data_IF_356694044474
#
_entry.id   IF_356694044474
#
_cell.length_a   1.000
_cell.length_b   1.000
_cell.length_c   1.000
_cell.angle_alpha   90.00
_cell.angle_beta   90.00
_cell.angle_gamma   90.00
#
_symmetry.space_group_name_H-M   'P 1'
#
loop_
_entity.id
_entity.type
_entity.pdbx_description
1 polymer ?
#
# COMPACT_ATOMS: atom_id res chain seq x y z
N UNK A 1 2.14 23.08 -42.41
CA UNK A 1 1.72 23.17 -41.15
C UNK A 1 0.77 21.57 -41.50
N UNK A 2 0.90 20.70 -40.65
CA UNK A 2 0.12 19.55 -41.03
C UNK A 2 -1.69 19.99 -40.09
N UNK A 3 -2.17 19.75 -41.29
CA UNK A 3 -3.59 20.36 -40.95
C UNK A 3 -4.18 19.10 -40.58
N UNK A 4 -4.46 19.40 -39.53
CA UNK A 4 -5.50 18.47 -38.84
C UNK A 4 -6.89 18.05 -39.45
N UNK A 5 -7.00 17.02 -39.82
CA UNK A 5 -8.26 16.64 -39.95
C UNK A 5 -9.43 17.17 -39.49
N UNK A 6 -10.28 17.76 -40.18
CA UNK A 6 -11.22 18.49 -39.21
C UNK A 6 -12.37 17.82 -37.77
N UNK A 7 -12.14 16.33 -38.37
CA UNK A 7 -12.78 15.46 -37.31
C UNK A 7 -11.89 14.71 -36.05
N UNK A 8 -10.78 15.20 -36.39
CA UNK A 8 -9.42 14.89 -35.53
C UNK A 8 -9.19 16.06 -34.50
N UNK A 9 -9.68 17.37 -34.43
CA UNK A 9 -9.94 18.46 -33.46
C UNK A 9 -10.35 18.72 -32.26
N UNK A 10 -9.84 18.29 -30.89
CA UNK A 10 -10.50 18.05 -29.88
C UNK A 10 -11.37 19.54 -29.65
N UNK A 11 -12.82 18.83 -29.10
CA UNK A 11 -13.93 19.54 -29.32
C UNK A 11 -13.31 20.84 -28.12
N UNK A 12 -13.55 21.83 -28.51
CA UNK A 12 -13.60 23.43 -28.12
C UNK A 12 -12.25 24.18 -28.56
N UNK A 13 -11.25 23.88 -29.54
CA UNK A 13 -10.42 24.41 -30.07
C UNK A 13 -11.22 25.31 -31.08
N UNK A 14 -10.10 26.24 -30.94
CA UNK A 14 -10.68 27.56 -31.97
C UNK A 14 -9.75 28.77 -32.81
N UNK A 15 -9.73 28.60 -34.03
CA UNK A 15 -8.68 28.94 -34.96
C UNK A 15 -8.71 31.03 -34.51
N UNK A 16 -7.98 31.85 -34.19
CA UNK A 16 -7.64 32.90 -34.54
C UNK A 16 -8.59 33.28 -35.54
N UNK A 17 -9.04 34.57 -35.62
CA UNK A 17 -9.67 35.44 -36.67
C UNK A 17 -8.94 35.11 -38.06
N UNK A 18 -7.38 35.48 -37.99
CA UNK A 18 -6.54 35.38 -39.24
C UNK A 18 -5.58 33.45 -39.19
N UNK A 19 -6.62 32.80 -38.72
CA UNK A 19 -6.45 31.67 -38.69
C UNK A 19 -4.84 30.83 -38.42
N UNK A 20 -3.80 31.90 -38.17
CA UNK A 20 -2.46 31.73 -37.52
C UNK A 20 -2.18 30.42 -36.63
N UNK A 21 -3.30 30.84 -35.35
CA UNK A 21 -3.02 30.10 -34.29
C UNK A 21 -4.34 29.34 -33.50
N UNK A 22 -4.07 28.25 -33.24
CA UNK A 22 -5.26 27.44 -32.67
C UNK A 22 -5.14 27.43 -30.97
N UNK A 23 -6.09 28.54 -30.42
CA UNK A 23 -5.98 28.11 -29.21
C UNK A 23 -6.89 27.08 -28.18
N UNK A 24 -5.88 26.77 -27.63
CA UNK A 24 -6.63 25.59 -26.44
C UNK A 24 -7.87 25.94 -26.07
N UNK A 25 -8.28 25.38 -25.73
CA UNK A 25 -9.78 25.25 -24.87
C UNK A 25 -9.19 25.59 -23.31
N UNK A 26 -9.98 26.54 -22.73
CA UNK A 26 -9.91 26.56 -21.43
C UNK A 26 -9.39 25.73 -20.22
N UNK A 27 -8.78 25.22 -19.36
CA UNK A 27 -8.20 24.35 -18.92
C UNK A 27 -9.28 22.86 -18.05
N UNK A 28 -10.24 23.50 -17.67
CA UNK A 28 -11.76 22.73 -17.43
C UNK A 28 -12.77 22.30 -19.07
N UNK A 29 -12.60 22.65 -19.80
CA UNK A 29 -12.89 21.87 -21.27
C UNK A 29 -12.11 21.09 -21.81
N UNK A 30 -10.58 20.94 -21.34
CA UNK A 30 -9.57 19.90 -21.50
C UNK A 30 -9.44 19.00 -20.70
N UNK A 31 -9.62 19.06 -19.65
CA UNK A 31 -10.26 17.91 -18.30
C UNK A 31 -11.50 17.27 -18.67
N UNK A 32 -12.64 17.99 -19.29
CA UNK A 32 -13.73 17.65 -19.08
C UNK A 32 -14.58 18.09 -20.51
N UNK A 33 -13.57 17.37 -21.31
CA UNK A 33 -14.22 17.44 -22.77
C UNK A 33 -15.38 15.94 -23.37
N UNK A 34 -15.63 15.56 -22.48
CA UNK A 34 -16.98 14.40 -22.51
C UNK A 34 -18.14 15.08 -22.43
N UNK A 35 -19.33 14.66 -22.51
CA UNK A 35 -20.81 15.22 -21.42
C UNK A 35 -20.73 14.04 -20.84
N UNK A 36 -20.94 15.01 -19.37
CA UNK A 36 -21.18 14.45 -18.12
C UNK A 36 -22.50 14.82 -17.80
N UNK A 37 -23.28 13.21 -17.20
CA UNK A 37 -24.63 13.76 -17.21
C UNK A 37 -24.93 12.91 -16.02
N UNK A 38 -25.84 12.89 -15.11
CA UNK A 38 -26.59 12.38 -13.84
C UNK A 38 -27.93 11.74 -13.76
N UNK A 39 -27.54 10.42 -12.77
CA UNK A 39 -28.74 9.89 -12.30
C UNK A 39 -28.99 9.38 -11.58
N UNK A 40 -29.97 10.24 -10.70
CA UNK A 40 -29.55 10.03 -9.29
C UNK A 40 -28.00 10.33 -8.47
N UNK A 41 -27.87 9.61 -7.92
CA UNK A 41 -25.94 9.96 -6.98
C UNK A 41 -24.90 9.39 -8.10
N UNK A 42 -25.06 9.01 -9.27
CA UNK A 42 -24.21 8.29 -9.69
C UNK A 42 -24.06 9.78 -11.03
N UNK A 43 -22.64 9.55 -11.49
CA UNK A 43 -22.88 10.21 -12.21
C UNK A 43 -22.28 9.34 -13.93
N UNK A 44 -22.38 9.74 -15.72
CA UNK A 44 -21.98 8.92 -16.38
C UNK A 44 -20.74 9.90 -16.96
N UNK A 45 -19.57 9.53 -17.16
CA UNK A 45 -18.34 10.34 -18.09
C UNK A 45 -17.28 9.47 -18.45
N UNK A 46 -17.30 9.77 -19.83
CA UNK A 46 -16.39 8.70 -21.01
C UNK A 46 -16.47 7.07 -20.42
N UNK A 47 -17.91 7.28 -20.72
CA UNK A 47 -18.20 6.22 -21.03
C UNK A 47 -18.65 5.08 -20.09
N UNK A 48 -18.36 5.50 -18.66
CA UNK A 48 -18.58 4.78 -16.98
C UNK A 48 -19.70 5.52 -16.11
N UNK A 49 -19.88 4.88 -15.58
CA UNK A 49 -21.02 5.13 -14.49
C UNK A 49 -19.74 5.36 -13.04
N UNK A 50 -19.86 6.40 -12.64
CA UNK A 50 -19.33 6.46 -10.89
C UNK A 50 -20.21 6.90 -9.88
N UNK A 51 -19.51 5.89 -9.13
CA UNK A 51 -20.26 6.48 -7.83
C UNK A 51 -19.10 6.82 -6.64
N UNK A 52 -19.91 7.76 -5.89
CA UNK A 52 -19.19 8.56 -5.07
C UNK A 52 -19.35 7.88 -3.43
N UNK A 53 -18.28 8.06 -2.76
CA UNK A 53 -18.37 7.92 -1.46
C UNK A 53 -17.99 8.93 -0.82
N UNK A 54 -18.60 9.62 0.34
CA UNK A 54 -17.55 10.47 1.12
C UNK A 54 -17.46 10.38 2.62
N UNK A 55 -16.53 10.60 3.06
CA UNK A 55 -16.43 10.26 4.80
C UNK A 55 -17.06 11.17 5.70
N UNK A 56 -17.86 11.04 6.27
CA UNK A 56 -18.75 12.20 7.27
C UNK A 56 -18.52 12.29 8.54
N UNK A 57 -17.67 11.06 9.17
CA UNK A 57 -17.24 10.97 10.56
C UNK A 57 -15.87 9.79 10.23
N UNK A 58 -15.08 10.67 10.93
CA UNK A 58 -13.67 10.08 10.88
C UNK A 58 -13.78 8.85 11.67
N UNK A 59 -12.50 7.85 11.48
CA UNK A 59 -12.56 6.38 11.77
C UNK A 59 -12.22 6.68 13.69
N UNK A 60 -13.32 5.86 14.23
CA UNK A 60 -13.60 5.84 15.34
C UNK A 60 -12.39 5.24 15.86
N UNK A 61 -11.18 3.75 15.36
CA UNK A 61 -10.37 3.55 15.51
C UNK A 61 -9.49 3.56 14.82
N UNK A 62 -8.09 4.45 14.59
CA UNK A 62 -7.41 4.11 13.64
C UNK A 62 -6.51 3.24 13.16
N UNK A 63 -6.99 2.87 12.11
CA UNK A 63 -6.45 1.91 11.19
C UNK A 63 -5.28 2.09 10.29
N UNK A 64 -4.74 1.51 9.91
CA UNK A 64 -3.68 1.38 8.92
C UNK A 64 -4.41 1.78 7.62
N UNK A 65 -4.00 2.38 6.21
CA UNK A 65 -4.68 2.77 4.99
C UNK A 65 -4.53 1.12 3.83
N UNK A 66 -3.40 0.80 4.83
CA UNK A 66 -3.46 -0.96 4.53
C UNK A 66 -4.79 -1.81 4.39
N UNK A 67 -5.23 -1.39 5.47
CA UNK A 67 -6.05 -2.22 6.04
C UNK A 67 -7.75 -1.81 5.22
N UNK A 68 -8.34 -0.74 4.88
CA UNK A 68 -9.07 -0.24 3.61
C UNK A 68 -8.82 -1.27 2.44
N UNK A 69 -7.10 -1.24 1.79
CA UNK A 69 -7.30 -1.70 0.82
C UNK A 69 -7.23 -3.34 1.05
N UNK A 70 -6.64 -3.73 1.97
CA UNK A 70 -7.10 -5.74 1.72
C UNK A 70 -8.88 -5.42 1.87
N UNK A 71 -9.47 -4.61 2.83
CA UNK A 71 -10.76 -4.98 2.91
C UNK A 71 -11.72 -4.89 1.12
N UNK A 72 -11.18 -3.91 0.09
CA UNK A 72 -11.79 -3.86 -0.77
C UNK A 72 -11.20 -4.99 -2.26
N UNK A 73 -12.49 -5.72 -2.32
CA UNK A 73 -12.26 -6.78 -3.57
C UNK A 73 -11.25 -6.37 -4.74
N UNK A 74 -9.86 -7.12 -5.32
CA UNK A 74 -9.20 -6.30 -6.38
C UNK A 74 -10.37 -6.13 -7.66
N UNK A 75 -11.22 -6.70 -7.95
CA UNK A 75 -12.30 -6.68 -8.85
C UNK A 75 -12.60 -5.38 -8.94
N UNK A 76 -12.97 -4.84 -7.64
CA UNK A 76 -13.93 -3.05 -7.66
C UNK A 76 -12.68 -2.43 -7.75
N UNK A 77 -12.79 -1.75 -9.28
CA UNK A 77 -12.04 -0.55 -9.33
C UNK A 77 -12.05 0.70 -7.80
N UNK A 78 -11.78 1.28 -7.52
CA UNK A 78 -11.91 2.37 -6.52
C UNK A 78 -10.66 3.35 -6.81
N UNK A 79 -10.70 4.69 -6.25
CA UNK A 79 -9.49 5.55 -5.97
C UNK A 79 -10.03 6.84 -4.43
N UNK A 80 -9.37 6.90 -3.65
CA UNK A 80 -9.80 8.01 -2.65
C UNK A 80 -8.74 9.14 -2.88
N UNK A 81 -9.16 10.31 -2.60
CA UNK A 81 -8.54 11.67 -2.44
C UNK A 81 -8.58 12.17 -1.11
N UNK A 82 -7.69 12.34 -0.97
CA UNK A 82 -7.66 12.79 1.13
C UNK A 82 -6.82 13.96 0.71
N UNK A 83 -7.76 15.24 0.66
CA UNK A 83 -7.41 16.56 0.93
C UNK A 83 -6.68 17.09 2.77
N UNK A 84 -6.05 17.36 2.71
CA UNK A 84 -5.38 18.17 4.14
C UNK A 84 -5.16 19.69 4.15
N UNK A 85 -5.49 20.39 4.51
CA UNK A 85 -5.25 21.99 4.95
C UNK A 85 -5.27 22.35 6.20
N UNK A 86 -4.25 23.49 6.22
CA UNK A 86 -4.18 24.01 7.60
C UNK A 86 -5.22 24.74 8.28
N UNK A 87 -5.56 25.31 9.52
CA UNK A 87 -6.46 26.21 10.10
C UNK A 87 -7.42 25.78 10.50
N UNK A 88 -7.64 24.35 11.03
CA UNK A 88 -8.78 23.79 10.91
C UNK A 88 -9.90 24.48 12.22
N UNK A 89 -9.00 25.02 13.49
CA UNK A 89 -9.70 25.46 14.74
C UNK A 89 -10.03 27.19 14.06
N UNK A 90 -9.44 27.90 12.71
CA UNK A 90 -9.98 29.01 12.34
C UNK A 90 -11.42 28.71 11.48
N UNK A 91 -11.19 27.71 11.27
CA UNK A 91 -12.42 27.24 10.31
C UNK A 91 -13.94 27.09 10.99
N UNK A 92 -13.25 27.22 12.45
CA UNK A 92 -14.20 26.21 13.58
C UNK A 92 -14.62 27.22 14.39
N UNK A 93 -13.83 28.64 14.27
CA UNK A 93 -14.17 29.79 15.34
C UNK A 93 -15.46 30.34 14.80
N UNK A 94 -16.26 30.61 14.25
CA UNK A 94 -18.14 30.75 14.37
C UNK A 94 -18.22 29.43 14.73
N UNK A 95 -17.91 28.68 14.45
CA UNK A 95 -19.12 27.50 15.18
C UNK A 95 -18.76 27.52 16.48
N UNK A 96 -17.72 27.73 17.15
CA UNK A 96 -16.84 27.65 18.30
C UNK A 96 -17.64 29.19 19.04
N UNK A 97 -18.02 30.17 18.43
CA UNK A 97 -18.78 31.63 18.97
C UNK A 97 -20.57 31.41 19.23
N UNK A 98 -20.55 30.28 18.23
CA UNK A 98 -22.08 30.07 18.29
C UNK A 98 -22.09 29.31 19.47
N UNK A 99 -21.26 28.22 20.10
CA UNK A 99 -21.93 27.28 20.53
C UNK A 99 -21.29 27.13 21.70
N UNK A 100 -20.64 28.30 22.06
CA UNK A 100 -20.37 28.99 23.40
C UNK A 100 -21.57 29.54 24.00
N UNK A 101 -22.27 30.83 23.09
CA UNK A 101 -23.84 31.21 23.26
C UNK A 101 -24.31 30.41 23.78
N UNK A 102 -24.70 29.08 22.95
CA UNK A 102 -25.90 27.99 22.77
C UNK A 102 -25.46 26.86 24.26
N UNK A 103 -24.79 26.86 24.41
CA UNK A 103 -23.79 25.73 25.70
C UNK A 103 -24.97 25.57 26.91
N UNK A 104 -25.76 26.37 27.33
CA UNK A 104 -26.67 26.26 28.11
C UNK A 104 -28.14 25.09 27.70
N UNK A 105 -27.67 25.15 26.62
CA UNK A 105 -28.86 23.78 26.00
C UNK A 105 -28.34 22.82 25.97
N UNK A 106 -29.00 21.03 26.94
CA UNK A 106 -28.25 20.29 26.75
C UNK A 106 -28.06 19.45 25.92
N UNK A 107 -28.69 19.65 24.83
CA UNK A 107 -28.73 19.08 23.14
C UNK A 107 -27.37 19.46 22.37
N UNK A 108 -27.07 20.98 22.60
CA UNK A 108 -25.87 21.38 22.23
C UNK A 108 -24.27 21.22 23.20
N UNK A 109 -24.49 20.99 24.11
CA UNK A 109 -23.37 21.11 25.29
C UNK A 109 -22.35 19.50 24.87
N UNK A 110 -22.79 18.37 24.12
CA UNK A 110 -21.50 17.38 23.72
C UNK A 110 -20.72 18.05 22.57
N UNK A 111 -21.66 19.26 21.83
CA UNK A 111 -20.82 19.52 20.36
C UNK A 111 -19.94 21.08 21.16
N UNK A 112 -20.54 21.44 21.97
CA UNK A 112 -19.76 22.45 22.58
C UNK A 112 -17.95 21.71 23.28
N UNK A 113 -18.54 20.74 24.08
CA UNK A 113 -17.41 20.32 24.53
C UNK A 113 -16.37 19.65 23.69
N UNK A 114 -16.67 19.08 22.28
CA UNK A 114 -16.27 18.61 21.61
C UNK A 114 -15.18 19.65 20.73
N UNK A 115 -15.70 20.42 20.59
CA UNK A 115 -15.16 21.74 19.76
C UNK A 115 -14.32 22.43 21.10
N UNK A 116 -14.12 22.61 22.11
CA UNK A 116 -13.29 23.28 23.21
C UNK A 116 -12.46 21.79 23.92
N UNK A 117 -12.50 20.83 23.26
CA UNK A 117 -11.46 19.31 22.82
C UNK A 117 -10.95 19.77 22.08
N UNK A 118 -11.04 19.77 21.08
CA UNK A 118 -10.57 20.63 19.91
C UNK A 118 -9.53 22.04 19.85
N UNK A 119 -10.17 22.63 21.10
CA UNK A 119 -9.43 24.24 20.86
C UNK A 119 -7.93 23.64 21.53
N UNK A 120 -8.26 22.76 22.62
CA UNK A 120 -6.93 23.00 23.72
C UNK A 120 -5.91 21.97 23.51
N UNK A 121 -6.38 20.91 22.01
CA UNK A 121 -5.62 20.23 21.91
C UNK A 121 -4.53 20.96 20.53
N UNK A 122 -5.52 22.09 19.80
CA UNK A 122 -4.72 22.59 18.48
C UNK A 122 -3.47 23.68 19.36
N UNK A 123 -3.76 24.00 20.68
CA UNK A 123 -2.76 24.72 21.51
C UNK A 123 -1.33 23.90 21.23
N UNK A 124 -1.42 22.45 21.38
CA UNK A 124 -0.25 21.21 21.77
C UNK A 124 0.33 20.64 20.21
N UNK A 125 -0.78 20.47 19.44
CA UNK A 125 -0.98 20.28 18.49
C UNK A 125 -2.06 20.80 16.98
N UNK A 126 -1.36 21.13 15.64
CA UNK A 126 -2.22 21.51 15.08
C UNK A 126 -3.85 20.86 14.63
N UNK A 127 -4.58 21.70 14.88
CA UNK A 127 -6.23 20.83 14.02
C UNK A 127 -6.16 21.55 12.99
N UNK A 128 -6.04 20.40 11.75
CA UNK A 128 -6.09 20.48 10.50
C UNK A 128 -7.63 20.47 9.88
N UNK A 129 -8.01 20.81 8.57
CA UNK A 129 -9.01 20.31 7.94
C UNK A 129 -8.86 19.15 6.94
N UNK A 130 -9.37 18.10 6.79
CA UNK A 130 -9.18 17.03 6.45
C UNK A 130 -10.96 16.61 5.41
N UNK A 131 -10.51 16.15 4.26
CA UNK A 131 -11.63 16.14 3.65
C UNK A 131 -11.32 14.74 2.45
N UNK A 132 -12.49 13.54 2.82
CA UNK A 132 -12.17 12.22 2.37
C UNK A 132 -13.22 11.84 1.57
N UNK A 133 -12.86 11.68 0.03
CA UNK A 133 -13.45 11.32 -1.12
C UNK A 133 -13.07 10.08 -1.57
N UNK A 134 -13.83 9.15 -2.01
CA UNK A 134 -13.38 7.87 -2.66
C UNK A 134 -14.83 7.96 -3.89
N UNK A 135 -13.79 7.07 -5.06
CA UNK A 135 -15.11 6.37 -5.74
C UNK A 135 -14.85 5.18 -6.77
N UNK A 136 -15.66 4.93 -7.11
CA UNK A 136 -15.65 3.46 -7.87
C UNK A 136 -16.53 3.82 -9.41
N UNK A 137 -16.33 3.04 -9.89
CA UNK A 137 -16.86 2.91 -11.52
C UNK A 137 -17.73 1.90 -11.90
N UNK A 138 -17.79 1.49 -13.14
CA UNK A 138 -18.13 0.12 -13.61
C UNK A 138 -19.12 0.89 -15.18
N UNK A 139 -19.07 -0.28 -16.06
CA UNK A 139 -19.17 -0.20 -17.35
C UNK A 139 -20.92 0.01 -17.49
N UNK A 140 -21.87 -0.83 -16.51
CA UNK A 140 -23.00 -0.33 -16.39
C UNK A 140 -23.33 0.47 -15.01
N UNK A 141 -24.90 0.80 -15.12
CA UNK A 141 -25.22 1.13 -13.96
C UNK A 141 -25.10 0.18 -12.24
N UNK A 142 -25.46 -0.74 -13.07
CA UNK A 142 -26.01 -1.60 -11.84
C UNK A 142 -24.38 -2.19 -11.63
N UNK A 143 -23.37 -2.54 -12.19
CA UNK A 143 -22.04 -3.11 -11.94
C UNK A 143 -21.61 -2.03 -10.67
N UNK A 144 -21.65 -0.48 -11.26
CA UNK A 144 -21.13 0.34 -10.39
C UNK A 144 -22.13 0.81 -9.07
N UNK A 145 -22.98 0.62 -8.85
CA UNK A 145 -24.44 0.62 -7.68
C UNK A 145 -23.60 -0.30 -6.95
N UNK A 146 -23.49 -1.59 -7.72
CA UNK A 146 -23.29 -2.83 -6.13
C UNK A 146 -21.13 -2.37 -6.05
N UNK A 147 -20.58 -1.80 -7.06
CA UNK A 147 -19.27 -1.52 -6.53
C UNK A 147 -19.47 -1.07 -5.55
N UNK A 148 -20.13 0.58 -5.65
CA UNK A 148 -20.02 1.32 -4.70
C UNK A 148 -21.08 1.25 -3.17
N UNK A 149 -21.75 -0.17 -2.87
CA UNK A 149 -22.22 -0.79 -1.91
C UNK A 149 -20.68 -1.17 -1.32
N UNK A 150 -20.39 -2.00 -2.45
CA UNK A 150 -18.92 -2.86 -1.41
C UNK A 150 -17.86 -1.80 -1.02
N UNK A 151 -17.44 -0.76 -1.95
CA UNK A 151 -16.50 0.39 -1.13
C UNK A 151 -16.78 0.86 -0.19
N UNK A 152 -18.55 1.47 -0.03
CA UNK A 152 -19.07 1.70 1.01
C UNK A 152 -18.60 0.91 2.56
N UNK A 153 -19.16 -0.57 2.45
CA UNK A 153 -18.63 -1.32 3.46
C UNK A 153 -17.74 -1.19 3.98
N UNK A 154 -16.77 -0.96 3.32
CA UNK A 154 -15.13 -1.56 3.20
C UNK A 154 -14.83 -0.10 4.12
N UNK A 155 -15.22 0.85 3.46
CA UNK A 155 -15.14 2.38 4.38
C UNK A 155 -15.25 2.69 5.30
N UNK A 156 -16.86 1.96 5.85
CA UNK A 156 -17.82 1.58 7.27
C UNK A 156 -17.02 0.87 8.11
N UNK A 157 -16.66 -0.53 7.60
CA UNK A 157 -15.31 -1.07 8.69
C UNK A 157 -14.29 -0.66 8.75
N UNK A 158 -13.72 0.39 8.25
CA UNK A 158 -12.14 0.73 8.44
C UNK A 158 -12.23 1.66 9.44
N UNK A 159 -12.32 1.13 10.61
CA UNK A 159 -12.22 1.62 11.86
C UNK A 159 -13.54 2.35 12.29
N UNK A 160 -15.24 2.22 11.93
CA UNK A 160 -15.74 2.19 12.13
C UNK A 160 -16.43 4.13 11.76
N UNK A 161 -16.16 3.95 10.19
CA UNK A 161 -16.80 5.07 9.26
C UNK A 161 -17.90 5.77 9.41
N UNK A 162 -17.97 6.85 9.25
CA UNK A 162 -19.36 7.34 8.91
C UNK A 162 -19.19 7.91 7.39
N UNK A 163 -19.94 7.51 6.52
CA UNK A 163 -19.98 7.72 5.18
C UNK A 163 -21.62 8.04 4.50
N UNK A 164 -21.18 8.43 3.61
CA UNK A 164 -22.67 9.25 2.26
C UNK A 164 -22.22 8.72 1.04
N UNK A 165 -23.52 8.59 0.83
CA UNK A 165 -23.51 8.79 -1.47
C UNK A 165 -24.20 9.45 -1.80
N UNK A 166 -25.14 10.11 -0.78
CA UNK A 166 -25.94 11.11 -1.14
C UNK A 166 -25.22 12.65 -1.03
N UNK A 167 -25.21 13.55 -2.16
CA UNK A 167 -24.50 14.77 -2.97
C UNK A 167 -26.16 15.30 -3.31
N UNK A 168 -25.83 16.77 -2.67
CA UNK A 168 -26.35 17.71 -3.14
C UNK A 168 -26.53 18.10 -4.78
N UNK A 169 -25.04 18.07 -5.35
CA UNK A 169 -24.73 18.39 -7.00
C UNK A 169 -23.53 17.03 -7.09
N UNK A 170 -23.75 15.50 -7.48
CA UNK A 170 -23.65 14.34 -7.80
C UNK A 170 -22.13 14.85 -8.93
N UNK A 171 -22.26 15.78 -9.69
CA UNK A 171 -20.84 15.83 -10.38
C UNK A 171 -19.93 16.43 -9.88
N UNK A 172 -20.12 17.60 -8.79
CA UNK A 172 -18.91 18.43 -7.71
C UNK A 172 -18.64 17.58 -7.09
N UNK A 173 -19.69 16.40 -6.57
CA UNK A 173 -18.81 15.37 -6.20
C UNK A 173 -17.70 14.28 -7.00
N UNK A 174 -18.15 14.18 -8.08
CA UNK A 174 -17.61 13.22 -8.49
C UNK A 174 -16.07 14.19 -9.39
N UNK A 175 -16.11 15.40 -9.38
CA UNK A 175 -15.09 16.23 -9.30
C UNK A 175 -14.20 16.61 -8.39
N UNK A 176 -14.86 16.48 -7.31
CA UNK A 176 -13.66 16.73 -5.89
C UNK A 176 -13.38 15.13 -5.71
N UNK A 177 -13.49 13.90 -6.58
CA UNK A 177 -12.55 12.69 -6.35
C UNK A 177 -11.48 12.78 -7.17
N UNK A 178 -11.45 13.63 -8.32
CA UNK A 178 -10.18 13.74 -9.07
C UNK A 178 -9.48 14.15 -8.78
N UNK A 179 -7.64 13.97 -8.49
CA UNK A 179 -6.43 14.80 -8.14
C UNK A 179 -6.34 16.28 -9.01
N UNK A 180 -6.10 17.18 -7.94
CA UNK A 180 -5.60 18.55 -8.39
C UNK A 180 -7.26 19.38 -9.01
N UNK A 181 -8.66 18.81 -8.82
CA UNK A 181 -9.52 19.26 -9.34
C UNK A 181 -10.56 19.79 -8.66
N UNK A 182 -11.33 20.50 -8.00
CA UNK A 182 -12.31 21.12 -7.27
C UNK A 182 -13.80 21.72 -8.10
N UNK A 183 -14.47 20.86 -7.23
CA UNK A 183 -15.70 21.10 -7.51
C UNK A 183 -17.13 22.09 -6.70
N UNK A 184 -15.58 22.96 -5.91
CA UNK A 184 -16.44 23.63 -5.26
C UNK A 184 -17.50 23.53 -4.14
N UNK A 185 -18.55 23.48 -3.79
CA UNK A 185 -19.05 23.00 -2.51
C UNK A 185 -18.29 21.01 -1.84
N UNK A 186 -17.14 20.75 -1.33
CA UNK A 186 -16.55 20.34 -1.11
C UNK A 186 -17.24 18.96 -0.26
N UNK A 187 -17.04 17.75 0.16
CA UNK A 187 -17.67 16.95 1.14
C UNK A 187 -17.30 17.31 2.64
N UNK A 188 -18.31 16.83 3.32
CA UNK A 188 -18.41 17.26 4.88
C UNK A 188 -16.76 17.33 5.49
N UNK A 189 -15.82 18.47 5.86
CA UNK A 189 -14.78 18.52 6.14
C UNK A 189 -14.83 17.84 7.74
N UNK A 190 -13.78 17.16 8.42
CA UNK A 190 -13.03 16.73 9.37
C UNK A 190 -12.23 17.44 9.94
N UNK A 191 -12.10 17.66 11.14
CA UNK A 191 -11.18 18.24 11.84
C UNK A 191 -10.48 17.50 12.77
N UNK A 192 -9.50 16.69 12.00
CA UNK A 192 -8.44 15.72 13.04
C UNK A 192 -7.05 16.28 13.39
N UNK A 193 -6.60 16.50 14.53
CA UNK A 193 -5.45 17.02 14.67
C UNK A 193 -4.41 16.44 13.56
N UNK A 194 -2.90 16.73 13.81
CA UNK A 194 -2.33 16.58 12.73
C UNK A 194 -1.54 15.14 12.46
N UNK A 195 -1.10 14.68 13.65
CA UNK A 195 -0.72 12.78 13.96
C UNK A 195 -1.48 12.23 13.47
N UNK A 196 -2.96 12.69 13.81
CA UNK A 196 -4.26 11.43 13.34
C UNK A 196 -4.48 11.68 12.02
N UNK A 197 -4.07 12.67 11.71
CA UNK A 197 -4.56 12.80 10.18
C UNK A 197 -3.50 12.26 9.24
N UNK A 198 -1.97 12.20 9.53
CA UNK A 198 -0.82 12.34 8.89
C UNK A 198 -1.25 10.25 9.08
N UNK A 199 -1.54 9.38 10.11
CA UNK A 199 -1.79 8.24 10.33
C UNK A 199 -2.84 7.66 9.34
N UNK A 200 -3.30 8.35 8.46
CA UNK A 200 -4.66 8.17 7.64
C UNK A 200 -4.24 7.60 6.17
N UNK A 201 -3.12 8.27 6.04
CA UNK A 201 -2.46 8.61 5.00
C UNK A 201 -1.60 7.31 4.57
N UNK A 202 -1.58 7.01 3.22
CA UNK A 202 -0.45 5.58 2.77
C UNK A 202 0.94 6.26 2.87
N UNK A 203 1.16 6.96 3.94
CA UNK A 203 2.81 7.35 3.71
C UNK A 203 3.79 5.94 4.49
N UNK A 204 2.71 4.87 5.61
CA UNK A 204 3.47 3.88 6.05
C UNK A 204 3.45 2.71 5.46
N UNK A 205 3.84 2.94 3.92
CA UNK A 205 4.35 1.87 3.05
C UNK A 205 5.16 1.34 3.47
N UNK A 206 5.43 -0.23 3.47
CA UNK A 206 6.86 -0.68 3.56
C UNK A 206 7.71 -0.60 2.44
N UNK A 207 9.05 -0.03 2.57
CA UNK A 207 9.90 0.11 1.26
C UNK A 207 11.14 -0.60 1.72
N UNK A 208 11.12 -1.00 0.66
CA UNK A 208 12.64 -2.06 0.67
C UNK A 208 13.58 -0.98 0.81
N UNK A 209 14.64 -1.74 1.41
CA UNK A 209 16.02 -0.74 1.83
C UNK A 209 16.84 -0.82 0.57
N UNK A 210 16.68 -1.88 0.03
CA UNK A 210 17.43 -2.63 -0.94
C UNK A 210 16.88 -1.97 -2.46
N UNK A 211 16.66 -0.93 -2.66
CA UNK A 211 15.89 -0.45 -4.04
C UNK A 211 17.17 -0.42 -4.90
N UNK A 212 17.05 -1.17 -5.61
CA UNK A 212 17.75 -1.22 -7.17
C UNK A 212 18.77 -2.43 -7.19
N UNK A 213 18.27 -3.44 -6.07
CA UNK A 213 20.26 -3.95 -5.50
C UNK A 213 19.36 -5.41 -4.99
N UNK A 214 17.98 -5.57 -5.16
CA UNK A 214 17.34 -7.20 -4.48
C UNK A 214 17.92 -7.94 -5.66
N UNK A 215 18.22 -8.90 -5.03
CA UNK A 215 18.73 -10.52 -6.17
C UNK A 215 17.12 -11.04 -5.68
N UNK A 216 16.16 -10.89 -5.08
CA UNK A 216 14.82 -11.53 -4.61
C UNK A 216 13.94 -10.54 -4.52
N UNK A 217 12.90 -10.66 -5.49
CA UNK A 217 11.45 -10.08 -5.55
C UNK A 217 10.21 -10.53 -4.92
N UNK A 218 9.74 -10.19 -3.77
CA UNK A 218 8.94 -10.38 -2.93
C UNK A 218 7.77 -9.59 -3.09
N UNK A 219 6.48 -10.01 -2.96
CA UNK A 219 5.05 -9.67 -3.13
C UNK A 219 4.61 -8.60 -1.22
N UNK A 220 4.35 -7.32 -1.25
CA UNK A 220 3.66 -7.28 0.43
C UNK A 220 2.35 -7.49 0.43
N UNK A 221 1.14 -7.41 1.23
CA UNK A 221 0.43 -8.00 1.26
C UNK A 221 -0.59 -6.72 0.55
N UNK A 222 -0.38 -5.93 0.13
CA UNK A 222 -1.21 -4.94 -0.75
C UNK A 222 -1.02 -5.04 -2.17
N UNK A 223 0.34 -5.91 -2.39
CA UNK A 223 0.55 -6.30 -3.95
C UNK A 223 1.41 -5.37 -4.33
N UNK A 224 2.31 -4.78 -3.47
CA UNK A 224 3.50 -3.74 -4.30
C UNK A 224 4.97 -4.78 -4.21
N UNK A 225 5.37 -4.63 -5.15
CA UNK A 225 6.60 -5.41 -5.15
C UNK A 225 8.01 -4.81 -4.23
N UNK A 226 8.32 -5.90 -3.38
CA UNK A 226 9.49 -5.70 -2.74
C UNK A 226 10.99 -6.35 -2.82
N UNK A 227 11.86 -5.60 -3.29
CA UNK A 227 12.83 -5.80 -2.90
C UNK A 227 13.64 -6.28 -1.80
N UNK A 228 14.51 -7.79 -2.09
CA UNK A 228 15.19 -8.17 -1.33
C UNK A 228 16.55 -8.35 -1.29
N UNK A 229 17.69 -7.72 -0.83
CA UNK A 229 18.96 -8.32 -1.13
C UNK A 229 19.72 -9.17 -0.23
N UNK A 230 19.75 -10.72 -0.69
CA UNK A 230 20.36 -11.49 0.51
C UNK A 230 21.43 -11.46 0.30
N UNK A 231 22.29 -11.51 1.23
CA UNK A 231 24.33 -11.63 1.42
C UNK A 231 24.44 -9.74 0.40
N UNK A 232 23.62 -8.73 0.85
CA UNK A 232 24.08 -7.70 0.63
C UNK A 232 25.30 -7.13 1.70
N UNK A 233 26.34 -6.12 1.09
CA UNK A 233 27.73 -5.80 1.73
C UNK A 233 27.02 -4.52 2.73
N UNK A 234 25.63 -4.19 2.43
CA UNK A 234 24.85 -3.11 3.42
C UNK A 234 25.21 -4.14 4.99
N UNK A 235 25.21 -5.23 5.11
CA UNK A 235 24.30 -5.93 6.21
C UNK A 235 26.00 -6.82 6.63
N UNK A 236 26.65 -6.39 7.56
CA UNK A 236 27.99 -7.59 8.29
C UNK A 236 27.12 -8.97 8.79
N UNK A 237 26.08 -8.94 9.07
CA UNK A 237 25.45 -10.05 9.96
C UNK A 237 23.95 -9.67 9.64
N UNK A 238 22.95 -10.86 9.42
CA UNK A 238 21.51 -10.86 9.48
C UNK A 238 21.14 -11.84 9.82
N UNK A 239 19.94 -11.78 10.34
CA UNK A 239 18.86 -13.07 11.05
C UNK A 239 17.78 -12.53 10.38
N UNK A 240 17.08 -13.82 9.56
CA UNK A 240 16.06 -13.90 8.69
C UNK A 240 15.30 -15.12 9.47
N UNK A 241 13.87 -14.75 10.32
CA UNK A 241 12.74 -15.59 10.97
C UNK A 241 11.62 -15.25 9.68
N UNK A 242 11.57 -17.06 9.64
CA UNK A 242 10.06 -16.88 8.88
C UNK A 242 9.26 -17.58 9.95
N UNK A 243 8.24 -17.27 10.22
CA UNK A 243 7.45 -18.15 10.88
C UNK A 243 6.27 -18.43 9.78
N UNK A 244 5.53 -19.43 10.73
CA UNK A 244 4.34 -19.97 9.67
C UNK A 244 4.17 -21.26 10.11
N UNK A 245 2.39 -21.64 10.00
CA UNK A 245 2.13 -22.90 10.16
C UNK A 245 2.55 -24.18 9.03
N UNK A 246 3.05 -25.58 9.15
CA UNK A 246 2.79 -26.36 8.24
C UNK A 246 2.21 -26.50 7.29
N UNK A 247 3.03 -26.60 6.04
CA UNK A 247 1.97 -26.54 4.92
C UNK A 247 2.37 -25.05 4.16
N UNK A 248 2.41 -23.53 4.71
CA UNK A 248 2.59 -22.54 3.84
C UNK A 248 3.61 -22.12 3.56
N UNK A 249 4.44 -23.19 2.90
CA UNK A 249 5.80 -23.07 2.03
C UNK A 249 7.28 -22.68 3.10
N UNK A 250 7.33 -22.73 4.05
CA UNK A 250 8.50 -22.06 4.74
C UNK A 250 9.55 -22.92 3.85
N UNK A 251 9.44 -24.26 4.29
CA UNK A 251 10.94 -24.96 3.58
C UNK A 251 11.35 -24.83 2.01
N UNK A 252 10.27 -24.67 1.03
CA UNK A 252 10.48 -23.52 -0.17
C UNK A 252 10.86 -22.53 -0.36
N UNK A 253 10.25 -21.75 0.60
CA UNK A 253 11.03 -20.28 0.88
C UNK A 253 12.68 -20.44 1.15
N UNK A 254 13.11 -20.78 2.19
CA UNK A 254 14.02 -21.30 3.06
C UNK A 254 15.31 -22.07 1.29
N UNK A 255 14.98 -22.75 0.87
CA UNK A 255 15.76 -23.32 -0.67
C UNK A 255 15.67 -22.67 -1.15
N UNK A 256 14.69 -21.43 -1.97
CA UNK A 256 14.61 -20.27 -2.70
C UNK A 256 15.74 -19.29 -2.46
N UNK A 257 15.92 -19.16 -0.93
CA UNK A 257 16.75 -17.87 -0.73
C UNK A 257 18.13 -18.52 -0.43
N UNK A 258 18.28 -19.68 -0.48
CA UNK A 258 19.62 -20.23 -0.34
C UNK A 258 19.96 -20.59 -1.74
N UNK A 259 19.02 -21.42 -2.86
CA UNK A 259 19.40 -21.02 -4.74
C UNK A 259 19.70 -19.50 -5.08
N UNK A 260 18.89 -18.76 -4.32
CA UNK A 260 19.48 -17.23 -4.61
C UNK A 260 20.93 -17.07 -4.61
N UNK A 261 21.21 -17.78 -3.17
CA UNK A 261 22.33 -17.25 -2.76
C UNK A 261 23.61 -17.66 -3.76
N UNK A 262 23.54 -18.86 -3.69
CA UNK A 262 24.43 -19.66 -4.58
C UNK A 262 24.40 -19.46 -6.78
N UNK A 263 23.12 -19.35 -6.66
CA UNK A 263 23.48 -18.18 -7.94
C UNK A 263 23.86 -17.10 -8.37
N UNK A 264 24.00 -16.27 -7.38
CA UNK A 264 24.35 -15.33 -6.75
C UNK A 264 26.03 -15.21 -6.65
N UNK A 265 26.33 -16.05 -6.62
CA UNK A 265 27.70 -16.09 -6.08
C UNK A 265 28.85 -16.43 -7.59
N UNK A 266 29.72 -16.25 -7.86
CA UNK A 266 30.17 -15.83 -9.13
C UNK A 266 31.17 -16.63 -9.56
N UNK A 267 32.12 -17.00 -8.72
CA UNK A 267 33.27 -18.14 -8.70
C UNK A 267 33.57 -19.40 -7.78
N UNK A 268 32.97 -18.83 -6.82
CA UNK A 268 32.93 -20.10 -5.63
C UNK A 268 31.50 -20.33 -4.74
N UNK A 269 31.11 -21.06 -4.80
CA UNK A 269 30.13 -21.40 -3.71
C UNK A 269 30.11 -20.87 -2.30
N UNK A 270 29.04 -19.82 -1.79
CA UNK A 270 28.98 -19.56 -0.65
C UNK A 270 28.79 -21.35 0.21
N UNK A 271 29.40 -21.08 1.60
CA UNK A 271 29.71 -21.53 2.56
C UNK A 271 27.80 -21.47 2.96
N UNK A 272 27.52 -22.65 2.85
CA UNK A 272 25.98 -23.05 3.72
C UNK A 272 25.91 -24.03 4.45
N UNK A 273 25.64 -24.15 5.39
CA UNK A 273 25.05 -25.25 6.39
C UNK A 273 23.45 -25.44 6.42
N UNK A 274 22.95 -26.09 6.22
CA UNK A 274 21.50 -26.58 6.43
C UNK A 274 21.34 -27.57 7.25
N UNK A 275 20.70 -27.19 8.34
CA UNK A 275 19.86 -28.28 9.16
C UNK A 275 18.38 -28.47 9.25
N UNK A 276 18.13 -29.49 9.07
CA UNK A 276 16.87 -29.66 8.59
C UNK A 276 16.03 -31.26 9.50
N UNK A 277 15.02 -30.94 9.81
CA UNK A 277 14.42 -32.18 10.82
C UNK A 277 13.92 -32.68 9.93
N UNK A 278 13.99 -33.20 8.26
CA UNK A 278 13.40 -33.64 7.67
C UNK A 278 14.17 -34.11 6.00
N UNK A 279 13.19 -34.25 4.80
CA UNK A 279 13.94 -34.21 3.89
C UNK A 279 13.74 -32.63 2.94
N UNK A 280 13.56 -32.03 3.10
CA UNK A 280 13.14 -30.87 2.68
C UNK A 280 14.25 -30.31 2.10
N UNK A 281 15.51 -29.81 2.37
CA UNK A 281 16.59 -29.88 1.74
C UNK A 281 17.01 -30.87 0.68
N UNK A 282 17.04 -32.40 0.80
CA UNK A 282 17.78 -33.16 -0.18
C UNK A 282 17.45 -32.79 -1.49
N UNK A 283 16.57 -32.21 -1.96
CA UNK A 283 16.49 -31.99 -3.27
C UNK A 283 17.16 -30.74 -3.83
N UNK A 284 16.93 -29.69 -2.85
CA UNK A 284 18.01 -28.55 -3.25
C UNK A 284 19.70 -29.11 -3.52
N UNK A 285 20.13 -30.04 -2.49
CA UNK A 285 21.34 -30.20 -2.61
C UNK A 285 21.99 -31.15 -3.70
N UNK A 286 20.62 -32.16 -3.95
CA UNK A 286 21.12 -32.83 -5.22
C UNK A 286 20.66 -32.10 -6.45
N UNK A 287 19.47 -30.73 -6.50
CA UNK A 287 20.07 -29.87 -7.89
C UNK A 287 21.53 -29.11 -7.75
N UNK A 288 21.85 -29.02 -6.64
CA UNK A 288 23.37 -27.92 -6.85
C UNK A 288 24.20 -29.56 -7.04
N UNK A 289 24.36 -30.49 -6.64
CA UNK A 289 25.21 -31.44 -7.27
C UNK A 289 25.16 -32.08 -8.79
N UNK A 290 23.94 -31.67 -9.01
CA UNK A 290 23.87 -32.47 -10.57
C UNK A 290 24.42 -30.78 -11.51
N UNK A 291 24.02 -29.82 -11.28
CA UNK A 291 24.48 -28.78 -11.96
C UNK A 291 26.17 -27.99 -11.62
N UNK A 292 26.48 -29.12 -10.72
CA UNK A 292 27.83 -29.02 -10.78
C UNK A 292 29.04 -29.51 -11.51
N UNK A 293 30.10 -29.23 -11.85
CA UNK A 293 31.07 -29.62 -12.78
C UNK A 293 31.68 -31.36 -12.08
N UNK A 294 31.91 -32.12 -12.43
CA UNK A 294 32.25 -33.77 -12.11
C UNK A 294 33.30 -33.48 -11.08
N UNK A 295 33.79 -32.50 -10.90
CA UNK A 295 35.43 -32.57 -9.82
C UNK A 295 34.66 -31.81 -8.88
N UNK A 296 33.77 -31.25 -8.88
CA UNK A 296 33.14 -30.22 -7.58
C UNK A 296 31.88 -30.32 -7.21
N UNK A 297 31.11 -31.67 -7.60
CA UNK A 297 30.14 -32.49 -7.25
C UNK A 297 30.13 -32.71 -5.11
N UNK A 298 31.50 -33.10 -4.90
CA UNK A 298 31.80 -33.47 -3.68
C UNK A 298 31.65 -31.69 -2.65
N UNK A 299 31.29 -30.81 -3.43
CA UNK A 299 30.85 -29.03 -2.87
C UNK A 299 29.65 -29.44 -2.22
N UNK A 300 28.39 -30.31 -2.44
CA UNK A 300 27.25 -30.16 -2.16
C UNK A 300 27.39 -32.21 -1.38
N UNK A 301 26.76 -31.56 -0.44
CA UNK A 301 27.19 -32.82 0.72
C UNK A 301 25.88 -33.01 1.65
N UNK A 302 25.02 -33.97 1.53
CA UNK A 302 24.27 -34.30 2.41
C UNK A 302 24.21 -35.17 3.69
N UNK A 303 24.42 -35.07 4.76
CA UNK A 303 24.59 -35.96 6.11
C UNK A 303 23.73 -36.17 6.43
N UNK A 304 23.33 -37.54 6.89
CA UNK A 304 22.12 -37.88 7.60
C UNK A 304 22.46 -37.93 9.19
N UNK A 305 22.60 -37.31 10.14
CA UNK A 305 22.71 -37.37 11.39
C UNK A 305 21.59 -38.53 12.01
N UNK A 306 22.52 -40.01 12.43
CA UNK A 306 21.65 -40.48 12.90
C UNK A 306 23.06 -41.29 14.25
N UNK A 307 22.48 -42.07 15.15
CA UNK A 307 22.88 -42.84 16.31
C UNK A 307 23.60 -44.05 15.67
N UNK A 308 23.97 -44.17 14.54
CA UNK A 308 24.82 -45.28 13.71
C UNK A 308 26.09 -45.20 13.70
N UNK A 309 27.25 -45.89 14.07
CA UNK A 309 28.89 -45.61 14.48
C UNK A 309 29.24 -44.93 13.20
N UNK A 310 28.76 -45.39 12.02
CA UNK A 310 29.15 -44.83 10.73
C UNK A 310 28.59 -43.51 10.43
N UNK A 311 27.45 -43.32 10.78
CA UNK A 311 27.13 -41.57 10.60
C UNK A 311 27.18 -40.84 11.73
N UNK A 312 27.42 -41.34 12.79
CA UNK A 312 28.17 -40.51 14.25
C UNK A 312 28.90 -39.83 14.35
N UNK A 313 28.98 -38.55 14.08
CA UNK A 313 29.72 -37.32 14.14
C UNK A 313 30.02 -36.52 15.33
N UNK A 314 30.96 -37.07 16.21
CA UNK A 314 31.29 -35.63 17.56
C UNK A 314 31.98 -34.36 17.17
N UNK A 315 31.61 -33.25 16.77
CA UNK A 315 31.82 -31.88 16.37
C UNK A 315 33.34 -31.82 17.70
N UNK A 316 33.12 -32.26 19.02
CA UNK A 316 33.62 -31.78 20.05
C UNK A 316 34.95 -33.19 20.20
N UNK A 317 34.95 -33.73 19.24
CA UNK A 317 35.91 -35.18 19.45
C UNK A 317 37.21 -34.93 18.96
N UNK A 318 38.47 -35.27 19.62
CA UNK A 318 39.54 -34.71 19.38
C UNK A 318 40.59 -35.87 19.58
N UNK A 319 41.61 -36.03 19.01
CA UNK A 319 42.52 -37.26 18.81
C UNK A 319 42.51 -37.68 20.58
N UNK A 320 43.25 -38.58 20.82
CA UNK A 320 43.38 -39.02 22.07
C UNK A 320 44.66 -38.56 22.16
N UNK A 321 44.77 -37.44 23.51
CA UNK A 321 45.97 -36.59 23.67
C UNK A 321 46.11 -35.46 23.47
N UNK A 322 45.23 -34.95 22.12
CA UNK A 322 45.36 -33.73 21.56
C UNK A 322 44.37 -32.44 22.30
N UNK A 323 45.01 -30.94 22.30
CA UNK A 323 44.32 -30.00 22.95
C UNK A 323 43.75 -29.24 22.30
N UNK A 324 43.51 -29.29 21.09
CA UNK A 324 42.95 -29.07 19.89
C UNK A 324 42.84 -29.81 18.63
N UNK A 325 41.09 -29.26 18.12
CA UNK A 325 40.95 -30.23 17.01
C UNK A 325 42.34 -29.85 15.76
N UNK A 326 42.34 -31.11 15.34
CA UNK A 326 43.49 -31.66 14.17
C UNK A 326 43.30 -31.63 12.78
N UNK A 327 41.96 -31.93 12.58
CA UNK A 327 41.37 -32.19 11.23
C UNK A 327 40.82 -30.70 10.42
N UNK A 328 40.97 -30.29 9.39
CA UNK A 328 40.79 -29.42 8.77
C UNK A 328 39.45 -29.21 8.60
N UNK A 329 38.26 -30.07 9.11
CA UNK A 329 36.78 -30.26 9.56
C UNK A 329 36.52 -29.68 10.65
N UNK A 330 37.81 -29.80 11.67
CA UNK A 330 37.38 -29.41 13.29
C UNK A 330 37.94 -28.06 13.57
N UNK A 331 38.31 -27.09 12.71
CA UNK A 331 39.18 -25.78 12.57
C UNK A 331 38.06 -24.74 12.01
N UNK A 332 37.01 -24.39 13.03
CA UNK A 332 35.87 -23.82 12.73
C UNK A 332 36.10 -22.78 13.73
#
# INVERSE_FOLDING_TARGET
>A
QPHLPEDAQPAGYRWTDDESVLHAPSLHLQLFNTQVTTQGNLVQAGGLWHGMVSITLPPQNLQTFNELVRAVPRAVPWRIRMDLMPGGMKALNLKKTLLTYSSFISAVRPMYESVMTLAATDEKEPVCIMTIMASTWGKTREICTRNQAILKSAIEGWGVCGTTTTFGDPRRAWVNTILAASGGSGPVPLYPPLSHAISLFPLNRAGSVWRGKGNLMLHTEDGSAFEVGLASSQQNKHTELAPGDPGLGKSVLINTLSEIQISSAQKNLPFIAYIDKGYSAQGLVQLIRDSLPPERKDEAVGIILSNDPEYTRNLFDVMYGAKKPITPEKNF
#
